data_IF_956419158803
#
_entry.id   IF_956419158803
#
_cell.length_a   1.000
_cell.length_b   1.000
_cell.length_c   1.000
_cell.angle_alpha   90.00
_cell.angle_beta   90.00
_cell.angle_gamma   90.00
#
_symmetry.space_group_name_H-M   'P 1'
#
loop_
_entity.id
_entity.type
_entity.pdbx_description
1 polymer ?
#
# COMPACT_ATOMS: atom_id res chain seq x y z
N UNK A 1 9.57 0.04 -31.89
CA UNK A 1 9.88 0.57 -30.41
C UNK A 1 8.85 0.43 -29.32
N UNK A 2 8.34 -0.53 -28.87
CA UNK A 2 7.75 -0.47 -27.43
C UNK A 2 8.24 0.52 -26.28
N UNK A 3 8.15 1.61 -26.06
CA UNK A 3 8.65 2.02 -24.72
C UNK A 3 7.94 1.24 -22.98
N UNK A 4 8.36 0.19 -22.48
CA UNK A 4 7.59 -0.07 -21.56
C UNK A 4 7.66 0.50 -20.18
N UNK A 5 6.49 1.31 -20.60
CA UNK A 5 5.90 2.10 -19.13
C UNK A 5 5.95 1.12 -17.36
N UNK A 6 6.85 0.10 -17.57
CA UNK A 6 6.67 -0.80 -16.47
C UNK A 6 7.51 -0.17 -15.00
N UNK A 7 8.32 0.44 -15.67
CA UNK A 7 9.59 0.96 -14.31
C UNK A 7 9.24 1.82 -13.76
N UNK A 8 8.00 3.01 -13.71
CA UNK A 8 8.29 4.09 -13.05
C UNK A 8 6.78 3.93 -12.26
N UNK A 9 7.40 4.04 -10.81
CA UNK A 9 5.85 3.80 -9.56
C UNK A 9 4.95 5.37 -10.14
N UNK A 10 4.06 5.56 -10.30
CA UNK A 10 3.17 6.26 -10.88
C UNK A 10 2.68 7.31 -9.99
N UNK A 11 2.00 8.35 -9.80
CA UNK A 11 1.71 8.94 -8.29
C UNK A 11 0.52 8.04 -7.92
N UNK A 12 -0.13 7.13 -8.66
CA UNK A 12 -1.27 6.14 -7.91
C UNK A 12 -0.59 5.30 -7.47
N UNK A 13 0.58 4.68 -7.43
CA UNK A 13 1.20 3.71 -6.97
C UNK A 13 2.10 4.40 -5.36
N UNK A 14 2.21 5.44 -5.26
CA UNK A 14 3.01 6.43 -3.85
C UNK A 14 1.69 6.45 -3.45
N UNK A 15 0.87 6.91 -3.93
CA UNK A 15 -1.32 6.88 -3.09
C UNK A 15 -1.72 5.40 -2.61
N UNK A 16 -1.19 4.43 -3.33
CA UNK A 16 -1.43 2.81 -2.90
C UNK A 16 -0.86 2.76 -1.59
N UNK A 17 1.05 2.92 -2.24
CA UNK A 17 1.61 2.69 -0.52
C UNK A 17 1.24 3.15 0.33
N UNK A 18 0.74 4.65 0.31
CA UNK A 18 0.73 5.66 1.71
C UNK A 18 -1.03 4.98 2.09
N UNK A 19 -1.86 4.63 1.33
CA UNK A 19 -2.96 4.19 1.84
C UNK A 19 -2.77 2.83 2.41
N UNK A 20 -2.21 2.31 2.30
CA UNK A 20 -1.94 0.53 2.71
C UNK A 20 -1.43 0.62 4.32
N UNK A 21 0.00 1.91 4.10
CA UNK A 21 0.43 1.84 5.34
C UNK A 21 -0.88 2.41 6.30
N UNK A 22 -1.38 3.48 6.18
CA UNK A 22 -2.56 3.78 7.12
C UNK A 22 -3.26 2.39 7.64
N UNK A 23 -3.85 1.81 6.68
CA UNK A 23 -4.70 0.57 6.42
C UNK A 23 -3.62 -0.42 7.81
N UNK A 24 -2.81 -0.65 7.57
CA UNK A 24 -1.56 -1.08 8.82
C UNK A 24 -1.45 -0.64 10.24
N UNK A 25 -1.40 0.72 10.33
CA UNK A 25 -1.45 1.44 11.57
C UNK A 25 -3.08 1.36 12.09
N UNK A 26 -3.86 0.99 11.20
CA UNK A 26 -5.49 1.04 12.13
C UNK A 26 -5.31 -0.60 12.15
N UNK A 27 -4.91 -1.45 11.77
CA UNK A 27 -5.47 -2.88 12.07
C UNK A 27 -4.51 -3.11 13.27
N UNK A 28 -3.30 -2.37 13.53
CA UNK A 28 -2.52 -2.75 14.99
C UNK A 28 -3.28 -1.97 16.23
N UNK A 29 -4.51 -0.92 15.73
CA UNK A 29 -5.45 -0.52 16.92
C UNK A 29 -6.30 -1.68 17.83
N UNK A 30 -5.99 -1.14 19.17
CA UNK A 30 -7.27 -2.46 19.88
C UNK A 30 -8.29 -1.88 19.70
N UNK A 31 -8.67 -0.65 19.24
CA UNK A 31 -10.10 -0.44 19.31
C UNK A 31 -10.16 -0.34 17.03
N UNK A 32 -9.98 -1.22 16.31
CA UNK A 32 -9.72 -0.62 15.41
C UNK A 32 -11.20 -0.99 14.54
N UNK A 33 -11.13 -0.26 13.37
CA UNK A 33 -12.75 0.17 12.81
C UNK A 33 -12.42 -0.83 11.67
N UNK A 34 -11.15 -1.42 11.27
CA UNK A 34 -11.42 -2.50 10.60
C UNK A 34 -9.75 -2.78 10.51
N UNK A 35 -9.88 -4.22 9.64
CA UNK A 35 -8.84 -5.24 9.80
C UNK A 35 -8.00 -5.94 8.62
N UNK A 36 -7.31 -4.92 8.33
CA UNK A 36 -6.27 -5.20 6.74
C UNK A 36 -5.50 -6.45 7.04
N UNK A 37 -5.24 -7.57 6.63
CA UNK A 37 -3.98 -8.57 7.39
C UNK A 37 -3.23 -8.41 5.81
N UNK A 38 -3.04 -7.80 5.32
CA UNK A 38 -2.76 -7.77 4.06
C UNK A 38 -1.58 -6.73 3.76
N UNK A 39 -2.35 -5.49 4.68
CA UNK A 39 -1.67 -3.78 4.39
C UNK A 39 -0.01 -4.18 4.82
N UNK A 40 0.82 -4.83 6.04
CA UNK A 40 1.57 -4.81 6.16
C UNK A 40 2.07 -5.35 5.19
N UNK A 41 1.82 -6.65 4.54
CA UNK A 41 2.54 -7.03 3.35
C UNK A 41 2.97 -6.43 1.76
N UNK A 42 2.31 -5.70 1.91
CA UNK A 42 1.97 -5.07 0.33
C UNK A 42 3.06 -3.63 0.66
N UNK A 43 2.91 -3.11 1.89
CA UNK A 43 3.68 -1.90 2.31
C UNK A 43 4.85 -2.33 2.08
N UNK A 44 5.52 -3.43 2.11
CA UNK A 44 6.67 -4.46 2.57
C UNK A 44 7.42 -5.10 1.11
N UNK A 45 6.14 -5.14 0.18
CA UNK A 45 6.68 -5.70 -0.87
C UNK A 45 7.01 -4.07 -1.97
N UNK A 46 6.71 -3.10 -1.41
CA UNK A 46 6.52 -1.43 -2.06
C UNK A 46 8.04 -1.36 -2.31
#
# INVERSE_FOLDING_TARGET
MQHRHEDQPSDVDGTAVGTALLRAVESQRSDRLFDDPFAEAFVAAA
#
